data_IF_220778682589
#
_entry.id   IF_220778682589
#
_cell.length_a   1.000
_cell.length_b   1.000
_cell.length_c   1.000
_cell.angle_alpha   90.00
_cell.angle_beta   90.00
_cell.angle_gamma   90.00
#
_symmetry.space_group_name_H-M   'P 1'
#
loop_
_entity.id
_entity.type
_entity.pdbx_description
1 polymer ?
#
# COMPACT_ATOMS: atom_id res chain seq x y z
N UNK A 1 -2.71 -17.00 59.47
CA UNK A 1 -1.22 -16.82 58.41
C UNK A 1 -2.55 -17.45 56.98
N UNK A 2 -2.80 -16.69 56.12
CA UNK A 2 -3.53 -17.30 54.90
C UNK A 2 -2.98 -17.40 54.17
N UNK A 3 -2.62 -18.55 54.14
CA UNK A 3 -1.91 -19.21 52.61
C UNK A 3 -2.43 -18.80 51.57
N UNK A 4 -2.43 -18.40 50.44
CA UNK A 4 -3.06 -17.89 49.13
C UNK A 4 -2.68 -19.47 48.20
N UNK A 5 -3.97 -20.56 48.44
CA UNK A 5 -4.04 -21.56 47.80
C UNK A 5 -3.25 -20.99 46.41
N UNK A 6 -2.26 -21.92 46.05
CA UNK A 6 -1.52 -21.41 44.37
C UNK A 6 -2.90 -21.82 43.48
N UNK A 7 -2.50 -21.25 42.40
CA UNK A 7 -3.30 -21.39 41.08
C UNK A 7 -2.65 -22.90 40.45
N UNK A 8 -3.28 -23.94 40.11
CA UNK A 8 -2.97 -24.93 39.50
C UNK A 8 -3.60 -25.02 38.21
N UNK A 9 -3.04 -25.67 37.42
CA UNK A 9 -4.28 -25.82 35.93
C UNK A 9 -3.82 -27.60 35.62
N UNK A 10 -4.68 -28.39 35.62
CA UNK A 10 -4.87 -29.60 35.32
C UNK A 10 -5.27 -29.91 33.91
N UNK A 11 -4.97 -31.38 33.36
CA UNK A 11 -5.02 -31.08 31.78
C UNK A 11 -6.59 -32.08 32.32
N UNK A 12 -7.78 -32.26 31.33
CA UNK A 12 -8.93 -33.46 31.60
C UNK A 12 -8.48 -34.66 31.73
N UNK A 13 -7.67 -35.36 31.79
CA UNK A 13 -7.32 -37.30 32.84
C UNK A 13 -6.86 -36.39 34.47
N UNK A 14 -6.56 -34.75 34.63
CA UNK A 14 -6.26 -34.52 36.04
C UNK A 14 -5.08 -34.32 36.60
N UNK A 15 -3.96 -34.22 35.29
CA UNK A 15 -2.63 -34.12 35.80
C UNK A 15 -2.56 -32.76 35.52
N UNK A 16 -1.51 -32.61 36.28
CA UNK A 16 -0.83 -31.22 36.49
C UNK A 16 -0.02 -30.87 35.17
N UNK A 17 -0.55 -29.68 34.59
CA UNK A 17 -0.05 -29.39 33.60
C UNK A 17 1.18 -28.19 34.46
N UNK A 18 0.45 -27.14 35.13
CA UNK A 18 1.74 -26.19 35.61
C UNK A 18 0.86 -25.80 37.10
N UNK A 19 1.72 -25.14 37.76
CA UNK A 19 1.80 -24.59 39.03
C UNK A 19 2.22 -23.12 39.19
N UNK A 20 2.13 -22.46 39.89
CA UNK A 20 2.76 -21.32 40.13
C UNK A 20 4.30 -21.14 40.63
N UNK A 21 4.88 -23.02 40.97
CA UNK A 21 6.02 -22.99 41.35
C UNK A 21 6.82 -23.60 40.12
N UNK A 22 6.15 -23.77 38.95
CA UNK A 22 6.78 -24.15 37.78
C UNK A 22 6.76 -25.43 37.58
N UNK A 23 5.77 -26.49 38.65
CA UNK A 23 6.07 -27.65 38.48
C UNK A 23 4.76 -28.14 37.38
N UNK A 24 5.19 -29.15 36.45
CA UNK A 24 4.16 -29.95 36.17
C UNK A 24 4.69 -31.33 35.69
N UNK A 25 3.60 -32.08 35.20
CA UNK A 25 3.54 -33.93 35.28
C UNK A 25 4.16 -33.74 33.49
N UNK A 26 5.16 -34.62 33.00
CA UNK A 26 5.52 -34.50 31.78
C UNK A 26 4.59 -35.19 30.97
N UNK A 27 3.63 -36.09 31.31
CA UNK A 27 2.42 -36.62 30.10
C UNK A 27 1.22 -36.03 31.03
N UNK A 28 1.40 -34.78 31.10
CA UNK A 28 -0.23 -33.94 31.07
C UNK A 28 -0.12 -33.42 29.78
N UNK A 29 -1.13 -33.76 29.18
CA UNK A 29 -1.61 -32.65 27.79
C UNK A 29 -2.79 -32.04 27.52
N UNK A 30 -2.32 -30.96 27.07
CA UNK A 30 -3.62 -29.87 26.36
C UNK A 30 -3.89 -30.29 25.36
N UNK A 31 -5.25 -31.27 24.69
CA UNK A 31 -5.50 -31.37 23.24
C UNK A 31 -5.54 -29.69 23.26
N UNK A 32 -5.28 -29.28 22.01
CA UNK A 32 -5.60 -28.11 21.76
C UNK A 32 -5.58 -27.76 20.14
N UNK A 33 -7.00 -28.30 20.38
CA UNK A 33 -8.16 -28.43 19.36
C UNK A 33 -8.46 -27.65 18.74
N UNK A 34 -8.04 -26.16 17.89
CA UNK A 34 -8.15 -25.09 16.83
C UNK A 34 -9.34 -25.50 16.32
N UNK A 35 -10.28 -25.11 16.13
CA UNK A 35 -11.57 -24.84 15.00
C UNK A 35 -10.80 -24.14 13.99
N UNK A 36 -10.68 -24.74 13.03
CA UNK A 36 -10.07 -23.66 11.67
C UNK A 36 -10.76 -22.45 11.05
N UNK A 37 -12.38 -22.32 11.48
CA UNK A 37 -13.04 -21.55 10.95
C UNK A 37 -13.27 -20.05 11.96
N UNK A 38 -12.14 -20.06 12.97
CA UNK A 38 -11.73 -18.85 13.44
C UNK A 38 -10.64 -18.48 12.56
N UNK A 39 -9.76 -18.90 11.63
CA UNK A 39 -8.88 -18.77 10.69
C UNK A 39 -9.05 -18.46 9.35
N UNK A 40 -9.99 -19.00 9.07
CA UNK A 40 -10.15 -19.01 7.28
C UNK A 40 -10.95 -17.52 6.99
N UNK A 41 -10.24 -16.82 6.17
CA UNK A 41 -10.76 -15.39 6.18
C UNK A 41 -12.07 -15.53 5.22
N UNK A 42 -13.12 -14.49 5.62
CA UNK A 42 -14.41 -14.95 5.37
C UNK A 42 -14.30 -15.18 3.62
N UNK A 43 -15.52 -16.00 2.96
CA UNK A 43 -15.54 -16.13 1.87
C UNK A 43 -15.67 -14.69 1.10
N UNK A 44 -15.06 -14.46 -0.26
CA UNK A 44 -15.05 -13.16 -0.58
C UNK A 44 -16.36 -13.03 -1.01
N UNK A 45 -17.06 -11.45 -0.90
CA UNK A 45 -18.08 -11.13 -1.41
C UNK A 45 -18.50 -10.91 -2.85
N UNK A 46 -19.34 -10.79 -3.09
CA UNK A 46 -20.16 -10.68 -4.82
C UNK A 46 -19.63 -9.26 -5.35
N UNK A 47 -19.17 -8.31 -4.76
CA UNK A 47 -18.63 -6.74 -5.39
C UNK A 47 -17.04 -7.34 -5.59
N UNK A 48 -16.46 -8.28 -4.85
CA UNK A 48 -14.89 -8.57 -4.40
C UNK A 48 -14.71 -9.51 -6.21
N UNK A 49 -15.59 -10.33 -6.01
CA UNK A 49 -15.24 -11.21 -6.87
C UNK A 49 -15.35 -10.95 -8.35
N UNK A 50 -17.20 -10.20 -8.20
CA UNK A 50 -17.27 -9.19 -9.71
C UNK A 50 -16.02 -8.03 -10.42
N UNK A 51 -15.31 -7.59 -9.24
CA UNK A 51 -13.76 -6.78 -9.24
C UNK A 51 -13.24 -8.09 -10.28
N UNK A 52 -12.64 -8.72 -9.54
CA UNK A 52 -11.87 -9.36 -10.08
C UNK A 52 -11.82 -10.33 -11.43
N UNK A 53 -13.13 -10.28 -11.25
CA UNK A 53 -13.51 -11.10 -12.96
C UNK A 53 -13.06 -10.07 -13.98
N UNK A 54 -13.62 -8.38 -13.52
CA UNK A 54 -13.34 -7.51 -14.38
C UNK A 54 -12.34 -7.13 -15.18
N UNK A 55 -11.12 -7.25 -13.89
CA UNK A 55 -10.14 -7.12 -14.04
C UNK A 55 -9.04 -8.35 -14.35
N UNK A 56 -9.45 -9.65 -14.63
CA UNK A 56 -8.90 -10.74 -15.40
C UNK A 56 -9.05 -11.02 -16.44
N UNK A 57 -10.22 -10.30 -17.02
CA UNK A 57 -11.37 -10.08 -18.85
C UNK A 57 -9.76 -9.59 -18.59
N UNK A 58 -9.72 -8.01 -18.14
CA UNK A 58 -9.04 -7.09 -19.36
C UNK A 58 -7.18 -7.28 -19.03
N UNK A 59 -6.98 -8.29 -18.53
CA UNK A 59 -5.77 -8.72 -18.34
C UNK A 59 -5.74 -9.53 -19.68
N UNK A 60 -6.77 -10.59 -19.86
CA UNK A 60 -6.83 -11.58 -20.84
C UNK A 60 -7.00 -10.83 -22.07
N UNK A 61 -7.73 -9.68 -22.35
CA UNK A 61 -7.54 -8.90 -23.71
C UNK A 61 -6.32 -8.38 -23.98
N UNK A 62 -5.59 -8.52 -23.10
CA UNK A 62 -4.30 -8.02 -23.43
C UNK A 62 -3.35 -8.78 -23.78
N UNK A 63 -3.78 -10.31 -23.84
CA UNK A 63 -2.29 -11.49 -23.62
C UNK A 63 -1.52 -11.64 -22.24
N UNK A 64 -2.36 -11.24 -21.12
CA UNK A 64 -1.81 -11.29 -19.40
C UNK A 64 -1.83 -12.43 -19.18
N UNK A 65 -0.95 -12.96 -19.15
CA UNK A 65 -1.12 -14.42 -17.97
C UNK A 65 -1.51 -13.80 -15.85
N UNK A 66 -2.36 -14.63 -16.23
CA UNK A 66 -2.98 -13.94 -14.31
C UNK A 66 -2.97 -15.18 -14.07
N UNK A 67 -2.62 -15.43 -12.28
CA UNK A 67 -2.99 -16.49 -11.07
C UNK A 67 -4.35 -16.44 -10.99
N UNK A 68 -5.56 -17.34 -11.19
CA UNK A 68 -6.87 -17.25 -10.73
C UNK A 68 -6.76 -17.75 -9.28
N UNK A 69 -6.32 -17.67 -8.59
CA UNK A 69 -5.98 -17.82 -7.25
C UNK A 69 -5.81 -16.95 -6.51
N UNK A 70 -5.12 -15.65 -7.27
CA UNK A 70 -5.05 -14.28 -6.24
C UNK A 70 -6.44 -13.68 -5.68
N UNK A 71 -6.51 -14.05 -4.33
CA UNK A 71 -7.34 -13.40 -3.92
C UNK A 71 -8.04 -11.59 -4.31
N UNK A 72 -9.15 -11.90 -4.28
CA UNK A 72 -9.46 -10.57 -4.70
C UNK A 72 -9.45 -9.26 -3.61
N UNK A 73 -9.24 -7.96 -3.98
CA UNK A 73 -8.84 -7.16 -3.16
C UNK A 73 -10.26 -6.51 -1.57
N UNK A 74 -10.02 -5.81 -1.29
CA UNK A 74 -11.36 -5.69 0.20
C UNK A 74 -12.25 -5.03 -0.77
N UNK A 75 -13.92 -5.70 -0.35
CA UNK A 75 -15.02 -5.37 -0.29
C UNK A 75 -15.28 -3.69 -0.78
N UNK A 76 -15.75 -2.85 -1.53
CA UNK A 76 -16.13 -1.25 -1.40
C UNK A 76 -17.08 -1.29 -0.12
N UNK A 77 -18.20 -2.47 0.83
CA UNK A 77 -18.91 -2.46 1.90
C UNK A 77 -17.69 -2.48 2.84
N UNK A 78 -16.63 -3.04 2.93
CA UNK A 78 -16.07 -2.97 4.24
C UNK A 78 -14.57 -2.08 4.43
N UNK A 79 -14.11 -1.32 3.20
CA UNK A 79 -13.28 -0.54 3.02
C UNK A 79 -13.38 0.39 3.80
N UNK A 80 -12.19 1.12 4.56
CA UNK A 80 -12.08 2.30 5.16
C UNK A 80 -11.19 2.66 4.29
N UNK A 81 -11.40 3.87 3.08
CA UNK A 81 -10.31 5.05 2.46
C UNK A 81 -9.20 5.54 3.60
N UNK A 82 -8.78 6.53 3.27
CA UNK A 82 -7.75 7.23 3.83
C UNK A 82 -8.96 8.62 3.60
N UNK A 83 -8.67 9.54 4.60
CA UNK A 83 -9.64 10.88 4.38
C UNK A 83 -8.72 11.49 3.14
N UNK A 84 -9.61 12.43 2.41
CA UNK A 84 -9.23 13.41 1.46
C UNK A 84 -8.04 13.80 1.83
N UNK A 85 -7.87 14.69 2.98
CA UNK A 85 -6.69 15.36 3.60
C UNK A 85 -5.30 15.05 3.77
N UNK A 86 -5.58 13.76 4.15
CA UNK A 86 -4.41 12.86 4.26
C UNK A 86 -3.45 12.31 2.75
N UNK A 87 -4.39 12.27 2.00
CA UNK A 87 -3.71 12.00 0.79
C UNK A 87 -3.20 12.96 -0.26
N UNK A 88 -4.14 14.53 0.47
CA UNK A 88 -3.84 15.73 -0.18
C UNK A 88 -2.25 15.81 0.64
N UNK A 89 -2.59 15.59 2.33
CA UNK A 89 -1.03 15.38 1.98
C UNK A 89 0.35 15.19 2.25
N UNK A 90 -0.38 13.68 1.71
CA UNK A 90 0.74 12.49 0.95
C UNK A 90 1.10 12.71 -1.02
N UNK A 91 0.23 13.63 -1.27
CA UNK A 91 0.74 14.05 -2.38
C UNK A 91 1.99 14.75 -2.06
N UNK A 92 1.60 15.64 -1.32
CA UNK A 92 2.38 17.24 -1.20
C UNK A 92 3.98 16.21 -0.51
N UNK A 93 4.33 15.25 0.37
CA UNK A 93 5.53 14.51 0.70
C UNK A 93 5.76 13.72 -0.29
N UNK A 94 5.62 13.39 -1.52
CA UNK A 94 5.98 12.30 -2.57
C UNK A 94 6.24 13.32 -3.43
N UNK A 95 5.52 14.63 -3.71
CA UNK A 95 5.97 15.81 -4.30
C UNK A 95 7.80 16.21 -4.13
N UNK A 96 7.55 16.43 -2.84
CA UNK A 96 8.74 16.69 -2.02
C UNK A 96 10.40 15.72 -2.48
N UNK A 97 9.75 14.94 -2.10
CA UNK A 97 10.76 13.34 -2.20
C UNK A 97 11.19 13.46 -3.71
N UNK A 98 9.92 13.31 -4.55
CA UNK A 98 10.37 13.38 -5.26
C UNK A 98 11.26 13.84 -6.98
N UNK A 99 11.01 15.61 -6.09
CA UNK A 99 11.99 16.84 -6.59
C UNK A 99 13.15 16.30 -5.82
N UNK A 100 13.58 16.18 -4.95
CA UNK A 100 14.96 15.55 -4.59
C UNK A 100 15.22 14.99 -4.96
N UNK A 101 15.01 13.69 -5.54
CA UNK A 101 15.17 12.32 -6.07
C UNK A 101 15.63 13.14 -7.40
N UNK A 102 15.11 13.64 -8.34
CA UNK A 102 15.29 14.47 -9.61
C UNK A 102 16.47 15.60 -9.63
N UNK A 103 17.19 15.72 -8.14
CA UNK A 103 18.32 16.62 -8.13
C UNK A 103 17.88 18.44 -8.51
N UNK A 104 16.85 18.35 -7.89
CA UNK A 104 16.19 19.66 -7.69
C UNK A 104 17.04 20.75 -6.26
N UNK A 105 17.64 22.00 -7.14
CA UNK A 105 18.23 22.69 -6.04
C UNK A 105 17.86 22.94 -4.61
N UNK A 106 18.62 23.05 -3.39
CA UNK A 106 17.80 23.57 -2.25
C UNK A 106 17.41 24.27 -2.03
N UNK A 107 17.51 25.42 -2.32
CA UNK A 107 16.76 26.64 -2.61
C UNK A 107 15.26 26.20 -3.23
N UNK A 108 14.94 25.95 -4.16
CA UNK A 108 13.62 25.33 -4.87
C UNK A 108 12.96 24.27 -4.14
N UNK A 109 13.70 23.79 -3.09
CA UNK A 109 13.05 22.43 -2.40
C UNK A 109 12.66 23.37 -1.21
N UNK A 110 13.61 24.20 -0.60
CA UNK A 110 13.35 25.12 0.55
C UNK A 110 11.53 26.06 0.10
N UNK A 111 11.81 26.24 -1.23
CA UNK A 111 10.76 27.15 -1.40
C UNK A 111 9.13 26.44 -1.13
N UNK A 112 9.65 25.11 -2.35
CA UNK A 112 8.22 24.65 -2.30
C UNK A 112 7.65 24.05 -1.08
N UNK A 113 8.54 23.56 0.38
CA UNK A 113 8.30 23.22 1.53
C UNK A 113 7.36 24.76 2.42
N UNK A 114 8.00 25.77 1.88
CA UNK A 114 7.89 26.98 2.28
C UNK A 114 6.37 27.07 2.03
N UNK A 115 5.59 26.82 0.15
CA UNK A 115 4.91 27.30 -0.49
C UNK A 115 3.53 26.30 0.11
N UNK A 116 4.00 24.92 0.30
CA UNK A 116 2.85 23.76 0.72
C UNK A 116 2.96 23.10 1.97
N UNK A 117 4.12 23.46 2.75
CA UNK A 117 4.52 22.38 4.10
C UNK A 117 4.95 21.02 4.17
N UNK A 118 5.44 20.67 2.81
CA UNK A 118 5.07 19.24 2.35
C UNK A 118 6.46 18.40 3.45
N UNK A 119 7.09 18.50 4.35
CA UNK A 119 8.18 18.30 4.78
C UNK A 119 7.27 17.99 6.20
N UNK A 120 5.99 18.95 6.32
CA UNK A 120 5.37 18.30 7.83
C UNK A 120 4.86 16.72 7.41
N UNK A 121 4.77 16.00 6.37
CA UNK A 121 3.60 15.09 6.29
C UNK A 121 4.39 13.96 5.28
N UNK A 122 6.04 13.93 5.71
CA UNK A 122 6.96 13.35 5.49
C UNK A 122 6.88 12.00 6.26
N UNK A 123 6.89 10.86 5.73
CA UNK A 123 7.04 9.62 6.59
C UNK A 123 8.33 9.52 7.25
N UNK A 124 9.21 8.77 8.12
CA UNK A 124 9.85 8.67 8.68
C UNK A 124 11.58 8.34 7.72
N UNK A 125 11.34 7.53 7.06
CA UNK A 125 12.39 7.19 5.94
C UNK A 125 12.13 8.34 4.88
N UNK A 126 11.08 8.96 4.27
CA UNK A 126 11.48 10.33 3.39
C UNK A 126 11.79 11.56 3.96
N UNK A 127 11.43 11.66 5.60
CA UNK A 127 12.33 12.54 6.41
C UNK A 127 13.90 12.37 6.56
N UNK A 128 14.30 11.17 6.74
CA UNK A 128 15.94 10.86 6.71
C UNK A 128 16.28 10.69 5.58
N UNK A 129 15.65 10.33 4.23
CA UNK A 129 16.23 10.81 2.94
C UNK A 129 15.55 12.39 2.69
N UNK A 130 15.21 12.87 3.24
CA UNK A 130 15.57 14.69 3.01
C UNK A 130 16.25 15.41 3.24
N UNK A 131 16.44 14.80 4.65
CA UNK A 131 17.68 15.31 5.58
C UNK A 131 18.85 14.69 5.34
N UNK A 132 18.72 13.52 4.16
CA UNK A 132 20.83 13.35 3.92
C UNK A 132 21.14 14.38 2.65
N UNK A 133 22.03 14.52 3.05
CA UNK A 133 22.84 15.58 2.20
C UNK A 133 23.67 15.27 0.26
N UNK A 134 23.94 13.78 0.67
CA UNK A 134 24.52 12.98 -0.42
C UNK A 134 23.53 11.58 0.01
N UNK A 135 22.24 11.61 -0.84
CA UNK A 135 21.98 10.23 -1.08
C UNK A 135 22.88 9.55 -2.03
N UNK A 136 22.46 8.48 -1.76
CA UNK A 136 23.40 7.42 -3.11
C UNK A 136 22.62 6.83 -3.72
N UNK A 137 22.97 7.04 -5.46
CA UNK A 137 22.19 6.85 -6.38
C UNK A 137 20.75 6.23 -6.50
N UNK A 138 20.71 4.87 -5.53
CA UNK A 138 19.27 3.96 -5.61
C UNK A 138 18.86 4.25 -4.73
N UNK A 139 18.67 5.48 -3.58
CA UNK A 139 17.91 6.58 -3.31
C UNK A 139 17.59 7.73 -3.96
N UNK A 140 17.81 8.34 -4.77
CA UNK A 140 17.86 9.04 -5.60
C UNK A 140 16.95 8.54 -6.38
N UNK A 141 17.48 7.43 -7.19
CA UNK A 141 16.33 7.08 -8.47
C UNK A 141 14.94 6.44 -7.90
N UNK A 142 14.77 5.52 -6.26
CA UNK A 142 14.03 5.33 -5.76
C UNK A 142 13.41 6.19 -5.80
N UNK A 143 13.44 7.64 -5.28
CA UNK A 143 12.75 8.94 -5.23
C UNK A 143 11.87 9.31 -6.16
N UNK A 144 12.78 9.30 -7.22
CA UNK A 144 11.96 9.78 -8.97
C UNK A 144 11.27 8.77 -8.92
N UNK A 145 10.80 6.96 -8.69
CA UNK A 145 9.91 6.68 -8.65
C UNK A 145 8.24 6.69 -7.89
N UNK A 146 9.06 7.53 -6.94
CA UNK A 146 7.54 7.86 -6.22
C UNK A 146 6.54 9.04 -7.22
N UNK A 147 6.82 9.38 -8.49
CA UNK A 147 6.30 10.00 -9.45
C UNK A 147 5.30 8.92 -9.89
N UNK A 148 5.61 7.83 -9.70
CA UNK A 148 4.01 6.65 -10.15
C UNK A 148 2.97 7.05 -9.05
N UNK A 149 4.23 6.87 -7.82
CA UNK A 149 2.41 6.54 -6.37
C UNK A 149 2.12 8.44 -6.66
N UNK A 150 2.09 9.30 -6.78
CA UNK A 150 2.15 10.63 -6.82
C UNK A 150 1.11 10.58 -7.59
N UNK A 151 1.38 10.28 -8.74
CA UNK A 151 0.53 10.12 -10.05
C UNK A 151 -0.48 9.63 -9.99
N UNK A 152 -0.71 8.41 -8.98
CA UNK A 152 -2.14 7.48 -8.44
C UNK A 152 -3.12 8.07 -8.10
N UNK A 153 -2.51 9.06 -7.13
CA UNK A 153 -2.93 9.86 -5.84
C UNK A 153 -3.35 10.99 -6.49
N UNK A 154 -2.81 11.54 -7.30
CA UNK A 154 -3.57 12.90 -8.29
C UNK A 154 -4.63 12.54 -9.00
N UNK A 155 -4.32 10.92 -9.34
CA UNK A 155 -5.52 10.57 -10.19
C UNK A 155 -6.88 10.35 -8.99
N UNK A 156 -6.39 9.48 -7.69
CA UNK A 156 -7.74 9.47 -6.34
C UNK A 156 -7.92 10.66 -6.48
N UNK A 157 -7.52 12.17 -6.50
CA UNK A 157 -7.92 12.84 -5.99
C UNK A 157 -8.64 14.61 -7.03
N UNK A 158 -8.99 13.45 -8.42
CA UNK A 158 -9.54 14.37 -9.31
C UNK A 158 -8.63 15.35 -10.49
N UNK A 159 -7.22 15.24 -10.20
CA UNK A 159 -6.71 16.00 -10.89
C UNK A 159 -6.46 15.42 -12.15
N UNK A 160 -5.92 13.97 -12.06
CA UNK A 160 -5.99 13.06 -13.40
C UNK A 160 -7.12 12.39 -13.72
N UNK A 161 -7.36 12.53 -14.86
CA UNK A 161 -9.02 11.98 -15.19
C UNK A 161 -8.77 10.76 -14.99
N UNK A 162 -7.94 9.61 -15.48
CA UNK A 162 -7.70 8.16 -15.90
C UNK A 162 -6.11 7.55 -15.64
N UNK A 163 -6.09 6.38 -15.17
CA UNK A 163 -4.87 6.06 -14.95
C UNK A 163 -4.85 5.12 -16.44
N UNK A 164 -3.65 5.38 -17.21
CA UNK A 164 -3.08 4.64 -17.98
C UNK A 164 -2.51 3.59 -17.81
N UNK A 165 -2.35 2.39 -19.14
CA UNK A 165 -1.57 1.49 -19.02
C UNK A 165 -0.61 1.23 -18.37
N UNK A 166 -0.02 0.70 -17.25
CA UNK A 166 1.60 0.63 -16.83
C UNK A 166 2.76 0.28 -18.15
N UNK A 167 2.63 0.84 -19.10
CA UNK A 167 3.13 0.37 -20.18
C UNK A 167 4.85 1.18 -19.94
N UNK A 168 4.47 2.56 -19.88
CA UNK A 168 5.62 4.06 -19.32
C UNK A 168 5.32 4.37 -18.09
N UNK A 169 6.64 5.11 -17.85
CA UNK A 169 6.60 6.15 -16.83
C UNK A 169 5.58 7.35 -17.04
N UNK A 170 4.49 7.88 -15.52
CA UNK A 170 3.79 9.17 -15.83
C UNK A 170 5.06 10.29 -16.69
N UNK A 171 4.11 11.25 -17.17
CA UNK A 171 4.88 12.88 -17.02
C UNK A 171 5.11 13.54 -15.99
N UNK A 172 6.02 13.84 -15.22
CA UNK A 172 6.26 14.65 -14.15
C UNK A 172 6.28 15.94 -14.14
N UNK A 173 6.26 16.68 -15.47
CA UNK A 173 6.25 17.98 -15.73
C UNK A 173 3.97 17.99 -15.95
N UNK A 174 4.06 16.97 -16.49
CA UNK A 174 2.33 17.44 -16.35
C UNK A 174 1.62 17.54 -15.13
N UNK A 175 2.19 16.06 -14.45
CA UNK A 175 1.92 16.02 -12.78
C UNK A 175 2.10 17.80 -12.30
N UNK A 176 3.40 18.11 -12.16
CA UNK A 176 3.05 18.99 -11.64
C UNK A 176 2.67 20.24 -11.96
N UNK A 177 2.04 20.33 -13.51
CA UNK A 177 1.17 21.56 -14.15
C UNK A 177 -0.04 21.69 -13.25
N UNK A 178 -0.19 20.36 -12.42
CA UNK A 178 -1.68 20.33 -11.99
C UNK A 178 -1.56 21.25 -10.53
N UNK A 179 -0.04 20.76 -9.78
CA UNK A 179 -0.20 21.65 -8.72
C UNK A 179 0.41 23.00 -8.71
N UNK A 180 1.30 23.30 -9.53
CA UNK A 180 1.81 24.28 -9.47
C UNK A 180 1.34 25.79 -9.29
N UNK A 181 0.13 25.80 -10.22
CA UNK A 181 -1.00 26.86 -10.19
C UNK A 181 -1.25 27.12 -9.31
N UNK A 182 -1.49 26.34 -8.28
CA UNK A 182 -2.68 26.24 -6.89
C UNK A 182 -1.74 26.48 -5.86
N UNK A 183 -1.84 27.36 -4.91
CA UNK A 183 -1.74 27.33 -3.09
C UNK A 183 -2.30 25.90 -2.64
N UNK A 184 -1.79 25.73 -1.50
CA UNK A 184 -1.74 24.20 -0.85
C UNK A 184 -3.24 24.33 -0.17
N UNK A 185 -3.74 25.95 0.23
CA UNK A 185 -5.22 25.74 0.19
C UNK A 185 -6.31 25.63 -1.01
N UNK A 186 -5.68 25.99 -2.25
CA UNK A 186 -6.83 25.77 -3.00
C UNK A 186 -6.54 24.60 -3.68
N UNK A 187 -5.27 23.79 -3.83
CA UNK A 187 -5.38 22.60 -4.49
C UNK A 187 -6.12 21.78 -3.25
N UNK A 188 -5.79 21.55 -2.35
CA UNK A 188 -6.50 20.82 -0.80
C UNK A 188 -8.22 21.33 -1.03
N UNK A 189 -8.73 22.35 -1.53
CA UNK A 189 -10.03 22.55 -2.20
C UNK A 189 -10.52 22.62 -2.97
N UNK A 190 -9.78 22.25 -3.75
CA UNK A 190 -9.81 21.61 -5.01
C UNK A 190 -10.12 20.19 -5.45
N UNK A 191 -9.29 19.46 -4.33
CA UNK A 191 -9.35 17.83 -4.40
C UNK A 191 -10.80 17.30 -4.10
N UNK A 192 -11.01 16.05 -4.55
CA UNK A 192 -12.17 15.32 -4.09
C UNK A 192 -11.60 14.23 -4.55
N UNK A 193 -11.75 13.42 -3.36
CA UNK A 193 -11.50 11.78 -3.74
C UNK A 193 -12.82 11.13 -4.14
N UNK A 194 -12.15 10.30 -5.04
CA UNK A 194 -13.13 9.24 -5.81
C UNK A 194 -14.06 8.51 -5.28
N UNK A 195 -14.78 7.73 -5.41
CA UNK A 195 -15.70 6.69 -4.77
C UNK A 195 -14.74 5.34 -4.66
N UNK A 196 -15.18 4.94 -3.35
CA UNK A 196 -14.37 3.22 -2.93
C UNK A 196 -13.97 2.14 -3.89
N UNK A 197 -15.46 2.33 -4.71
CA UNK A 197 -15.41 1.63 -6.21
C UNK A 197 -14.41 1.71 -7.05
N UNK A 198 -14.52 3.40 -7.43
CA UNK A 198 -13.45 3.27 -8.28
C UNK A 198 -11.78 3.03 -8.07
N UNK A 199 -11.70 3.48 -6.94
CA UNK A 199 -10.45 3.21 -6.43
C UNK A 199 -9.98 2.15 -6.24
N UNK A 200 -11.01 1.07 -5.57
CA UNK A 200 -10.54 -0.38 -5.52
C UNK A 200 -10.37 -1.12 -6.69
N UNK A 201 -11.62 -0.37 -8.04
CA UNK A 201 -11.18 -1.04 -9.25
C UNK A 201 -9.97 -0.80 -10.23
N UNK A 202 -9.36 0.10 -10.13
CA UNK A 202 -7.97 0.51 -9.79
C UNK A 202 -7.13 -0.23 -8.87
N UNK A 203 -7.05 -0.42 -7.88
CA UNK A 203 -6.37 -1.35 -7.16
C UNK A 203 -6.44 -2.59 -7.58
N UNK A 204 -7.25 -3.48 -7.93
CA UNK A 204 -7.10 -4.96 -8.23
C UNK A 204 -6.68 -5.00 -9.36
N UNK A 205 -6.92 -4.07 -10.53
CA UNK A 205 -6.16 -4.03 -12.02
C UNK A 205 -4.63 -4.37 -11.62
N UNK A 206 -4.49 -3.27 -10.82
CA UNK A 206 -2.85 -2.37 -10.91
C UNK A 206 -2.24 -3.90 -9.89
N UNK A 207 -2.72 -4.33 -8.79
CA UNK A 207 -2.73 -5.57 -8.29
C UNK A 207 -1.94 -7.09 -9.26
N UNK A 208 -3.00 -6.86 -10.22
CA UNK A 208 -2.72 -8.38 -11.11
C UNK A 208 -1.75 -7.84 -11.99
N UNK A 209 -1.45 -6.50 -12.53
CA UNK A 209 0.01 -6.11 -13.60
C UNK A 209 0.71 -6.42 -12.75
N UNK A 210 0.76 -6.09 -11.35
CA UNK A 210 2.23 -6.40 -10.45
C UNK A 210 2.69 -7.26 -10.52
N UNK A 211 1.22 -8.46 -9.62
CA UNK A 211 1.74 -9.65 -10.45
C UNK A 211 2.06 -10.28 -11.22
N UNK A 212 1.90 -9.96 -12.33
CA UNK A 212 2.17 -10.34 -13.83
C UNK A 212 3.44 -10.09 -13.70
N UNK A 213 3.81 -9.07 -13.43
CA UNK A 213 5.60 -8.81 -13.79
C UNK A 213 6.31 -9.83 -12.70
N UNK A 214 5.99 -9.96 -11.47
CA UNK A 214 6.64 -10.83 -10.68
C UNK A 214 7.01 -12.35 -10.60
N UNK A 215 5.76 -12.90 -11.24
CA UNK A 215 5.16 -14.01 -11.73
C UNK A 215 6.56 -14.16 -13.18
N UNK A 216 6.21 -13.00 -13.86
CA UNK A 216 7.31 -13.28 -15.06
C UNK A 216 8.79 -12.95 -14.42
N UNK A 217 9.32 -12.31 -13.72
CA UNK A 217 10.73 -12.31 -13.21
C UNK A 217 10.88 -13.63 -12.37
N UNK A 218 9.67 -14.06 -11.51
CA UNK A 218 10.21 -15.56 -10.78
C UNK A 218 10.47 -16.56 -11.88
N UNK A 219 9.89 -16.58 -13.13
CA UNK A 219 10.28 -17.78 -14.32
C UNK A 219 11.31 -17.35 -15.07
N UNK A 220 11.86 -16.02 -14.64
CA UNK A 220 12.77 -15.41 -15.60
C UNK A 220 12.62 -15.00 -17.35
N UNK A 221 11.56 -14.58 -17.33
CA UNK A 221 10.83 -13.83 -18.36
C UNK A 221 10.98 -12.34 -18.30
N UNK A 222 10.89 -12.06 -19.63
CA UNK A 222 10.13 -10.31 -19.62
C UNK A 222 8.74 -10.14 -19.16
N UNK A 223 8.55 -9.24 -18.47
CA UNK A 223 7.27 -8.37 -18.42
C UNK A 223 6.30 -8.43 -19.46
N UNK A 224 4.89 -9.31 -19.36
CA UNK A 224 4.29 -9.68 -20.30
C UNK A 224 3.80 -8.11 -20.60
N UNK A 225 3.07 -8.44 -22.19
CA UNK A 225 2.65 -7.00 -22.88
C UNK A 225 3.13 -6.06 -22.50
N UNK A 226 4.68 -6.08 -22.27
CA UNK A 226 5.00 -4.16 -22.64
C UNK A 226 5.16 -3.85 -21.02
N UNK A 227 4.59 -4.26 -19.83
CA UNK A 227 4.47 -3.76 -19.07
C UNK A 227 5.71 -3.12 -17.92
N UNK A 228 5.52 -2.07 -17.20
CA UNK A 228 6.75 -1.81 -16.63
C UNK A 228 6.76 -1.83 -15.13
N UNK A 229 7.45 -2.58 -14.44
CA UNK A 229 7.14 -3.59 -13.10
C UNK A 229 7.47 -2.52 -12.00
N UNK A 230 8.34 -1.38 -12.59
CA UNK A 230 8.55 -0.07 -11.49
C UNK A 230 7.11 0.79 -11.17
N UNK A 231 6.02 0.78 -12.52
CA UNK A 231 5.08 1.82 -12.63
C UNK A 231 3.89 1.08 -11.89
N UNK A 232 4.02 -0.38 -12.23
CA UNK A 232 2.76 -1.03 -11.73
C UNK A 232 2.94 -1.36 -10.28
N UNK A 233 4.52 -1.33 -9.45
CA UNK A 233 4.41 -1.19 -8.19
C UNK A 233 4.39 -0.06 -7.61
N UNK A 234 4.69 1.22 -8.38
CA UNK A 234 4.48 2.66 -7.30
C UNK A 234 2.80 3.04 -7.04
N UNK A 235 2.11 2.49 -8.40
CA UNK A 235 1.33 2.67 -8.53
C UNK A 235 0.25 1.67 -7.77
N UNK A 236 0.69 0.56 -7.04
CA UNK A 236 -0.24 -1.01 -6.22
C UNK A 236 0.54 0.26 -5.04
N UNK A 237 1.20 0.51 -4.75
CA UNK A 237 1.60 1.08 -3.67
C UNK A 237 1.07 1.87 -2.60
N UNK A 238 0.46 2.95 -3.47
CA UNK A 238 -0.19 4.30 -3.37
C UNK A 238 -1.77 3.63 -3.36
N UNK A 239 -2.26 3.35 -4.03
CA UNK A 239 -3.50 2.31 -3.87
C UNK A 239 -3.81 1.96 -2.46
N UNK A 240 -2.54 0.52 -2.37
CA UNK A 240 -2.66 0.26 -1.38
C UNK A 240 -2.40 0.70 0.27
N UNK A 241 -1.73 1.55 0.53
CA UNK A 241 -1.39 3.04 1.38
C UNK A 241 -3.21 3.61 1.15
N UNK A 242 -3.86 3.88 0.27
CA UNK A 242 -5.31 4.39 0.25
C UNK A 242 -6.24 3.43 0.73
N UNK A 243 -6.18 2.10 0.47
CA UNK A 243 -7.24 1.28 0.77
C UNK A 243 -6.86 0.58 2.14
N UNK A 244 -5.88 0.23 2.99
CA UNK A 244 -5.56 -0.38 3.94
C UNK A 244 -5.56 0.07 4.48
N UNK A 245 -6.32 -0.69 5.76
CA UNK A 245 -6.85 0.01 7.56
C UNK A 245 -5.82 0.93 8.24
N UNK A 246 -5.99 2.36 8.34
CA UNK A 246 -5.55 3.28 9.03
C UNK A 246 -4.12 3.02 9.98
N UNK A 247 -4.09 1.45 10.29
CA UNK A 247 -2.79 1.22 10.91
C UNK A 247 -1.06 0.81 10.26
N UNK A 248 -1.50 0.72 8.76
CA UNK A 248 -0.01 0.85 8.27
C UNK A 248 0.25 1.79 7.51
N UNK A 249 1.53 2.89 8.48
CA UNK A 249 1.87 4.20 7.81
C UNK A 249 2.59 3.83 6.82
N UNK A 250 2.83 5.43 5.90
CA UNK A 250 3.21 4.78 4.53
C UNK A 250 4.83 4.18 4.56
N UNK A 251 5.46 4.01 5.16
CA UNK A 251 7.01 3.24 4.85
C UNK A 251 6.43 1.76 5.51
N UNK A 252 5.30 0.87 6.10
CA UNK A 252 4.91 -0.27 6.38
C UNK A 252 4.17 -0.72 5.55
N UNK A 253 3.88 0.32 4.32
CA UNK A 253 2.69 -1.09 3.54
C UNK A 253 3.30 -1.66 2.51
N UNK A 254 2.95 -3.02 2.48
CA UNK A 254 3.32 -4.09 1.76
C UNK A 254 2.28 -4.09 0.76
N UNK A 255 3.25 -4.47 -0.37
CA UNK A 255 3.17 -4.68 -1.66
C UNK A 255 3.54 -6.34 -1.94
N UNK A 256 3.76 -7.20 -0.95
CA UNK A 256 3.69 -8.53 -0.86
C UNK A 256 2.67 -8.92 -2.33
N UNK A 257 2.66 -9.64 -3.25
CA UNK A 257 2.24 -9.97 -3.76
C UNK A 257 1.94 -10.81 -4.57
#
# INVERSE_FOLDING_TARGET
MYSAAGQAFYDPAGRLLTDTLGAGDAAAELPVSIESHYYDEPDPLPDQLARKARSEASLQARGIPFTASLPPVASAKTVQLRPQDAVVDRVLALTYVALKGEGLEADSLAGFDQAYGAREHLSPAEQAFADNPAPDQQALVNATWRYEALHALLWALGFVPELDYPDHPCDPGADMGLLAPLSEAEFRQQAQLRPATAILDAADLTYRYAWACVDARLRQQPAPAGLESGVAHERLYALNWLTTRFEEDWDDVSTDT
#
